data_IF_592278963189
#
_entry.id   IF_592278963189
#
_cell.length_a   1.000
_cell.length_b   1.000
_cell.length_c   1.000
_cell.angle_alpha   90.00
_cell.angle_beta   90.00
_cell.angle_gamma   90.00
#
_symmetry.space_group_name_H-M   'P 1'
#
loop_
_entity.id
_entity.type
_entity.pdbx_description
1 polymer ?
#
# COMPACT_ATOMS: atom_id res chain seq x y z
N UNK A 1 41.18 8.31 23.86
CA UNK A 1 39.54 7.14 23.29
C UNK A 1 38.63 7.51 22.35
N UNK A 2 39.05 7.14 21.67
CA UNK A 2 37.89 7.53 20.53
C UNK A 2 36.68 6.88 20.60
N UNK A 3 35.79 7.79 20.95
CA UNK A 3 34.17 7.03 21.21
C UNK A 3 34.05 7.09 19.59
N UNK A 4 33.63 6.21 18.86
CA UNK A 4 33.00 6.03 17.87
C UNK A 4 31.42 5.72 17.94
N UNK A 5 30.93 7.57 17.74
CA UNK A 5 29.30 7.51 17.83
C UNK A 5 28.63 7.23 16.92
N UNK A 6 27.61 6.01 17.17
CA UNK A 6 27.12 5.01 16.25
C UNK A 6 25.59 6.55 15.67
N UNK A 7 26.08 6.57 14.66
CA UNK A 7 24.78 7.32 14.04
C UNK A 7 23.85 6.24 13.08
N UNK A 8 22.69 6.40 14.07
CA UNK A 8 21.44 5.98 13.83
C UNK A 8 20.52 6.67 12.31
N UNK A 9 20.64 6.09 10.97
CA UNK A 9 19.86 6.00 10.43
C UNK A 9 18.26 5.61 10.39
N UNK A 10 17.14 7.15 9.86
CA UNK A 10 16.21 6.72 10.09
C UNK A 10 15.10 6.59 8.84
N UNK A 11 14.50 5.56 8.66
CA UNK A 11 13.82 5.56 7.40
C UNK A 11 12.72 6.85 7.16
N UNK A 12 12.59 7.54 5.80
CA UNK A 12 12.22 8.65 5.81
C UNK A 12 11.02 8.44 5.45
N UNK A 13 10.15 7.18 5.45
CA UNK A 13 8.85 6.77 5.66
C UNK A 13 8.00 6.78 6.79
N UNK A 14 8.86 5.98 7.59
CA UNK A 14 8.23 5.25 8.80
C UNK A 14 8.67 5.39 10.09
N UNK A 15 9.92 6.06 9.71
CA UNK A 15 11.09 6.59 11.24
C UNK A 15 11.60 5.26 11.50
N UNK A 16 12.06 3.99 11.53
CA UNK A 16 12.29 2.60 11.62
C UNK A 16 13.60 2.69 11.34
N UNK A 17 14.66 2.48 12.04
CA UNK A 17 16.15 1.96 11.52
C UNK A 17 16.38 1.76 10.34
N UNK A 18 17.28 2.91 9.78
CA UNK A 18 17.37 2.46 8.32
C UNK A 18 19.23 1.95 8.27
N UNK A 19 19.19 0.92 7.37
CA UNK A 19 20.60 0.89 6.90
C UNK A 19 20.99 0.93 5.33
N UNK A 20 20.24 1.15 4.34
CA UNK A 20 19.96 1.34 3.23
C UNK A 20 19.58 3.00 2.76
N UNK A 21 20.24 3.02 1.35
CA UNK A 21 19.64 4.24 0.93
C UNK A 21 19.00 4.19 -0.19
N UNK A 22 17.80 5.13 -1.06
CA UNK A 22 17.01 4.90 -2.20
C UNK A 22 18.42 5.37 -3.39
N UNK A 23 18.88 4.80 -4.38
CA UNK A 23 19.52 4.95 -5.37
C UNK A 23 19.44 5.93 -6.19
N UNK A 24 18.54 6.15 -6.03
CA UNK A 24 17.69 7.68 -6.74
C UNK A 24 17.68 8.77 -6.25
N UNK A 25 16.90 9.09 -4.91
CA UNK A 25 17.18 10.46 -4.23
C UNK A 25 17.33 10.46 -2.77
N UNK A 26 18.69 9.36 -2.64
CA UNK A 26 19.63 9.00 -1.56
C UNK A 26 18.64 9.29 -0.11
N UNK A 27 17.65 9.01 0.32
CA UNK A 27 17.01 9.20 1.29
C UNK A 27 17.26 7.72 2.09
N UNK A 28 17.03 7.66 3.12
CA UNK A 28 17.42 6.40 3.94
C UNK A 28 15.54 6.13 3.81
N UNK A 29 15.70 4.60 3.50
CA UNK A 29 14.17 3.97 3.48
C UNK A 29 15.07 2.29 4.21
N UNK A 30 14.05 1.78 4.71
CA UNK A 30 14.16 0.17 5.67
C UNK A 30 13.91 -0.58 4.46
N UNK A 31 14.23 -2.15 4.73
CA UNK A 31 13.82 -3.09 3.50
C UNK A 31 12.18 -3.36 2.74
N UNK A 32 11.58 -2.63 4.28
CA UNK A 32 9.95 -2.89 3.96
C UNK A 32 10.20 -1.79 3.05
N UNK A 33 10.41 -0.31 2.87
CA UNK A 33 10.38 0.41 2.18
C UNK A 33 10.71 0.95 0.81
N UNK A 34 12.00 -0.17 0.69
CA UNK A 34 12.53 -0.02 -0.25
C UNK A 34 12.76 -1.18 -1.25
N UNK A 35 12.24 -1.51 -2.71
CA UNK A 35 12.26 -2.49 -3.55
C UNK A 35 13.29 -3.42 -4.19
N UNK A 36 13.53 -4.17 -3.38
CA UNK A 36 14.33 -5.56 -3.70
C UNK A 36 14.70 -6.19 -4.94
N UNK A 37 14.08 -5.29 -5.72
CA UNK A 37 14.13 -5.17 -7.32
C UNK A 37 15.04 -4.48 -7.87
N UNK A 38 14.93 -3.04 -7.32
CA UNK A 38 15.16 -1.98 -8.15
C UNK A 38 16.18 -0.97 -6.86
N UNK A 39 16.11 -1.49 -5.91
CA UNK A 39 16.80 -0.72 -4.91
C UNK A 39 16.27 0.50 -4.22
N UNK A 40 15.29 1.35 -4.90
CA UNK A 40 14.31 2.38 -4.98
C UNK A 40 13.48 2.40 -3.37
N UNK A 41 13.26 3.53 -2.97
CA UNK A 41 12.25 3.78 -2.23
C UNK A 41 10.69 3.80 -2.76
N UNK A 42 9.82 3.65 -1.97
CA UNK A 42 8.25 3.46 -2.25
C UNK A 42 8.16 4.97 -3.44
N UNK A 43 8.32 5.47 -2.76
CA UNK A 43 8.12 7.09 -4.06
C UNK A 43 8.85 6.88 -4.59
N UNK A 44 9.96 6.33 -5.22
CA UNK A 44 10.79 6.27 -6.51
C UNK A 44 10.88 4.98 -7.69
N UNK A 45 9.91 3.67 -6.57
CA UNK A 45 9.58 2.81 -7.62
C UNK A 45 8.91 3.21 -8.77
N UNK A 46 9.24 2.13 -9.75
CA UNK A 46 8.25 2.19 -11.04
C UNK A 46 8.36 0.86 -11.24
N UNK A 47 8.30 -0.04 -10.57
CA UNK A 47 7.86 -1.73 -10.44
C UNK A 47 6.91 -1.88 -9.87
N UNK A 48 6.17 -2.32 -11.61
CA UNK A 48 4.48 -2.98 -11.62
C UNK A 48 4.47 -4.29 -11.14
N UNK A 49 4.88 -4.24 -9.53
CA UNK A 49 5.31 -6.08 -8.80
C UNK A 49 4.14 -5.49 -8.00
N UNK A 50 3.05 -6.13 -7.44
CA UNK A 50 2.62 -6.63 -6.53
C UNK A 50 3.55 -6.88 -5.24
N UNK A 51 3.18 -6.26 -3.91
CA UNK A 51 3.90 -6.46 -2.87
C UNK A 51 3.04 -7.40 -2.01
N UNK A 52 2.14 -8.60 -2.79
CA UNK A 52 1.27 -9.28 -1.79
C UNK A 52 2.39 -11.27 -2.20
N UNK A 53 2.83 -10.87 -2.62
CA UNK A 53 3.68 -12.40 -3.17
C UNK A 53 4.95 -12.38 -2.28
N UNK A 54 4.78 -12.41 -0.92
CA UNK A 54 6.02 -12.87 0.04
C UNK A 54 5.20 -13.94 0.87
N UNK A 55 5.82 -14.96 0.67
CA UNK A 55 5.62 -16.14 1.69
C UNK A 55 5.90 -16.20 3.09
N UNK A 56 6.94 -15.40 3.42
CA UNK A 56 7.08 -15.12 4.86
C UNK A 56 6.00 -13.60 5.72
N UNK A 57 5.38 -13.17 4.42
CA UNK A 57 4.15 -12.59 5.58
C UNK A 57 2.98 -13.54 5.98
N UNK A 58 2.63 -14.34 5.02
CA UNK A 58 1.53 -15.32 5.62
C UNK A 58 1.79 -16.37 6.58
N UNK A 59 2.75 -16.82 7.03
CA UNK A 59 3.23 -17.04 8.10
C UNK A 59 3.47 -16.73 9.82
N UNK A 60 3.03 -15.76 10.10
CA UNK A 60 2.72 -14.70 11.03
C UNK A 60 1.59 -14.11 11.15
N UNK A 61 0.56 -14.59 10.29
CA UNK A 61 -0.79 -14.42 10.19
C UNK A 61 -1.60 -15.51 11.35
N UNK A 62 -1.68 -15.27 12.41
CA UNK A 62 -2.33 -16.66 13.48
C UNK A 62 -3.59 -16.58 12.86
N UNK A 63 -3.61 -18.24 12.70
CA UNK A 63 -5.00 -18.62 12.07
C UNK A 63 -6.43 -18.03 12.95
N UNK A 64 -6.91 -17.21 12.07
CA UNK A 64 -8.04 -16.57 12.81
C UNK A 64 -9.03 -18.13 13.21
N UNK A 65 -8.84 -18.13 14.37
CA UNK A 65 -10.09 -19.50 14.97
C UNK A 65 -11.32 -19.13 14.17
N UNK A 66 -12.36 -19.74 13.38
CA UNK A 66 -13.54 -19.77 12.64
C UNK A 66 -14.06 -19.31 13.98
N UNK A 67 -14.78 -18.38 14.33
CA UNK A 67 -16.11 -17.87 15.30
C UNK A 67 -17.09 -17.92 13.79
N UNK A 68 -17.72 -19.01 13.41
CA UNK A 68 -18.89 -19.21 12.72
C UNK A 68 -19.80 -18.62 13.51
N UNK A 69 -20.45 -16.83 13.60
CA UNK A 69 -21.31 -16.72 13.71
C UNK A 69 -21.98 -15.94 12.57
N UNK A 70 -23.13 -16.78 12.75
CA UNK A 70 -24.37 -16.51 11.62
C UNK A 70 -24.83 -15.41 12.10
N UNK A 71 -25.07 -14.27 11.06
CA UNK A 71 -25.98 -13.03 11.05
C UNK A 71 -27.11 -12.88 9.90
N UNK A 72 -28.37 -12.90 9.76
CA UNK A 72 -28.93 -13.04 9.08
C UNK A 72 -29.26 -11.29 8.68
N UNK A 73 -29.13 -11.54 7.12
CA UNK A 73 -29.54 -10.32 6.43
C UNK A 73 -31.43 -10.34 6.91
N UNK A 74 -31.93 -8.92 7.05
CA UNK A 74 -33.08 -8.75 6.57
C UNK A 74 -33.23 -7.32 5.38
N UNK A 75 -34.51 -8.04 4.18
CA UNK A 75 -34.18 -7.06 3.37
C UNK A 75 -35.15 -6.20 3.42
N UNK A 76 -34.57 -5.06 2.86
CA UNK A 76 -35.71 -3.64 2.49
C UNK A 76 -35.63 -3.15 1.15
N UNK A 77 -36.28 -3.98 -0.14
CA UNK A 77 -36.56 -3.73 -1.17
C UNK A 77 -37.49 -2.26 -0.90
N UNK A 78 -37.66 -1.53 -2.12
CA UNK A 78 -38.74 -0.31 -2.69
C UNK A 78 -38.16 0.80 -2.68
N UNK A 79 -38.00 2.28 -3.59
CA UNK A 79 -38.80 2.04 -5.00
C UNK A 79 -38.55 3.19 -5.60
N UNK A 80 -37.41 3.37 -6.77
CA UNK A 80 -37.72 4.59 -7.60
C UNK A 80 -37.34 3.99 -8.82
N UNK A 81 -37.94 3.64 -10.27
CA UNK A 81 -38.18 3.35 -11.29
C UNK A 81 -37.53 5.11 -11.90
N UNK A 82 -36.70 4.89 -12.73
CA UNK A 82 -35.82 6.03 -13.82
C UNK A 82 -37.01 5.77 -15.06
N UNK A 83 -36.89 6.81 -15.63
CA UNK A 83 -36.03 7.60 -16.41
C UNK A 83 -36.40 9.23 -17.02
N UNK A 84 -35.66 9.95 -17.71
CA UNK A 84 -34.73 9.38 -18.79
C UNK A 84 -33.99 10.73 -19.34
N UNK A 85 -32.90 11.12 -20.43
CA UNK A 85 -31.92 12.12 -21.00
C UNK A 85 -32.73 12.73 -22.28
N UNK A 86 -32.71 13.87 -22.19
CA UNK A 86 -33.00 14.77 -23.69
C UNK A 86 -32.63 16.05 -23.27
N UNK A 87 -31.86 16.80 -24.79
CA UNK A 87 -30.47 16.58 -25.58
C UNK A 87 -29.94 17.20 -25.88
N UNK A 88 -28.81 16.77 -26.79
CA UNK A 88 -27.82 17.82 -27.18
C UNK A 88 -28.13 18.78 -28.10
N UNK A 89 -27.63 20.04 -28.04
CA UNK A 89 -28.03 21.13 -28.98
C UNK A 89 -26.68 20.76 -29.83
N UNK A 90 -26.68 20.51 -31.16
CA UNK A 90 -25.99 20.53 -32.64
C UNK A 90 -25.61 21.95 -32.72
N UNK A 91 -24.14 22.26 -33.06
CA UNK A 91 -24.08 23.93 -33.75
C UNK A 91 -22.53 23.44 -34.88
N UNK A 92 -22.94 23.25 -35.88
CA UNK A 92 -21.76 23.81 -36.85
C UNK A 92 -21.05 24.74 -36.79
N UNK A 93 -19.49 24.31 -36.95
CA UNK A 93 -18.65 25.46 -36.89
C UNK A 93 -17.55 24.86 -38.21
#
# INVERSE_FOLDING_TARGET
MIETQKLVFTCSICGDPSTELCVWCTKDACDLHRCQRCARCSDCCECEIPLEDHPEFEAARPPVLALEEESEAPEAETDAPAPAPPEEPREPL
#
